data_IF_133392845426
#
_entry.id   IF_133392845426
#
_cell.length_a   1.000
_cell.length_b   1.000
_cell.length_c   1.000
_cell.angle_alpha   90.00
_cell.angle_beta   90.00
_cell.angle_gamma   90.00
#
_symmetry.space_group_name_H-M   'P 1'
#
loop_
_entity.id
_entity.type
_entity.pdbx_description
1 polymer ?
#
# COMPACT_ATOMS: atom_id res chain seq x y z
N UNK A 1 0.01 -16.64 6.70
CA UNK A 1 0.06 -15.58 7.19
C UNK A 1 0.87 -14.79 6.75
N UNK A 2 1.21 -13.80 5.60
CA UNK A 2 2.76 -13.16 6.30
C UNK A 2 2.79 -11.27 7.03
N UNK A 3 3.99 -11.28 7.50
CA UNK A 3 3.93 -10.47 8.84
C UNK A 3 4.64 -9.28 7.73
N UNK A 4 3.47 -7.73 8.40
CA UNK A 4 3.97 -6.70 7.56
C UNK A 4 5.03 -6.40 8.16
N UNK A 5 6.41 -6.01 7.36
CA UNK A 5 7.79 -6.26 7.35
C UNK A 5 7.74 -4.16 7.23
N UNK A 6 7.91 -3.61 8.57
CA UNK A 6 7.79 -1.89 8.58
C UNK A 6 9.20 -1.56 8.25
N UNK A 7 10.42 -2.24 8.46
CA UNK A 7 11.95 -1.97 8.04
C UNK A 7 12.14 -1.24 8.60
N UNK A 8 11.82 -0.43 9.92
CA UNK A 8 12.54 0.76 10.91
C UNK A 8 11.66 2.13 10.17
N UNK A 9 10.18 1.88 9.61
CA UNK A 9 9.05 2.83 9.40
C UNK A 9 7.93 2.61 10.32
N UNK A 10 7.91 4.10 10.61
CA UNK A 10 6.53 4.04 11.26
C UNK A 10 5.75 3.14 10.40
N UNK A 11 4.44 2.40 11.55
CA UNK A 11 3.14 1.73 10.73
C UNK A 11 2.58 2.74 10.22
N UNK A 12 2.22 3.11 8.87
CA UNK A 12 1.27 3.95 8.32
C UNK A 12 -0.28 3.49 8.48
N UNK A 13 -0.87 4.94 8.52
CA UNK A 13 -2.18 4.66 8.60
C UNK A 13 -3.28 3.96 7.90
N UNK A 14 -3.74 3.16 8.62
CA UNK A 14 -4.77 1.58 7.54
C UNK A 14 -5.83 2.64 7.58
N UNK A 15 -6.80 2.57 6.95
CA UNK A 15 -8.42 2.66 6.66
C UNK A 15 -8.69 1.45 5.57
N UNK A 16 -9.61 0.57 5.63
CA UNK A 16 -10.32 -0.24 5.23
C UNK A 16 -9.16 -0.86 4.26
N UNK A 17 -8.10 -1.77 4.44
CA UNK A 17 -6.99 -2.03 3.67
C UNK A 17 -6.43 -0.78 2.89
N UNK A 18 -7.11 0.28 2.85
CA UNK A 18 -6.10 1.01 2.21
C UNK A 18 -4.56 2.17 3.49
N UNK A 19 -3.69 2.18 2.69
CA UNK A 19 -2.71 3.04 3.32
C UNK A 19 -2.19 4.26 2.80
N UNK A 20 -1.89 5.27 3.60
CA UNK A 20 -1.04 6.56 3.67
C UNK A 20 -1.97 7.28 2.60
N UNK A 21 -1.21 7.46 1.41
CA UNK A 21 -1.84 8.82 0.53
C UNK A 21 -2.87 7.80 -0.41
N UNK A 22 -2.91 6.49 -0.38
CA UNK A 22 -4.02 6.23 -1.20
C UNK A 22 -5.71 6.18 -0.23
N UNK A 23 -5.60 6.27 0.42
CA UNK A 23 -6.41 6.77 1.15
C UNK A 23 -7.38 8.21 1.01
N UNK A 24 -6.34 9.16 0.94
CA UNK A 24 -6.62 10.56 0.16
C UNK A 24 -7.16 10.28 -1.62
N UNK A 25 -6.27 9.23 -1.78
CA UNK A 25 -6.88 9.30 -3.36
C UNK A 25 -8.15 8.33 -3.68
N UNK A 26 -8.51 7.14 -2.82
CA UNK A 26 -9.54 6.75 -2.45
C UNK A 26 -11.17 7.94 -2.59
N UNK A 27 -10.62 8.80 -1.09
CA UNK A 27 -11.67 9.64 -0.99
C UNK A 27 -11.93 10.49 -2.12
N UNK A 28 -10.40 11.11 -2.70
CA UNK A 28 -11.16 12.19 -4.04
C UNK A 28 -11.98 11.29 -5.48
N UNK A 29 -11.74 10.27 -4.99
CA UNK A 29 -12.19 9.81 -6.48
C UNK A 29 -13.82 9.29 -5.85
N UNK A 30 -14.28 8.69 -4.87
CA UNK A 30 -15.42 8.67 -4.14
C UNK A 30 -16.21 10.13 -4.33
N UNK A 31 -15.61 11.01 -3.91
CA UNK A 31 -15.78 12.62 -3.91
C UNK A 31 -16.55 12.99 -5.46
N UNK A 32 -15.51 12.54 -6.33
CA UNK A 32 -16.08 13.13 -7.90
C UNK A 32 -17.09 12.01 -8.32
N UNK A 33 -16.33 10.34 -7.88
CA UNK A 33 -17.56 9.94 -8.60
C UNK A 33 -19.31 9.90 -8.02
N UNK A 34 -19.42 10.59 -6.73
CA UNK A 34 -20.74 10.92 -6.52
C UNK A 34 -21.09 12.15 -7.24
N UNK A 35 -20.53 13.01 -7.09
CA UNK A 35 -21.12 14.36 -8.58
C UNK A 35 -20.68 13.58 -9.74
N UNK A 36 -20.15 13.06 -10.42
CA UNK A 36 -20.66 12.05 -11.36
C UNK A 36 -21.92 11.42 -11.39
N UNK A 37 -21.67 10.35 -10.67
CA UNK A 37 -23.05 10.24 -10.72
C UNK A 37 -24.42 10.79 -11.01
N UNK A 38 -24.28 12.25 -10.01
CA UNK A 38 -25.69 13.18 -9.56
C UNK A 38 -25.88 13.83 -10.90
N UNK A 39 -24.48 14.06 -11.78
CA UNK A 39 -24.37 15.06 -13.03
C UNK A 39 -25.21 13.46 -14.04
N UNK A 40 -24.54 12.25 -14.53
CA UNK A 40 -25.26 11.56 -14.59
C UNK A 40 -26.60 10.99 -14.51
N UNK A 41 -27.28 10.71 -13.55
CA UNK A 41 -28.69 10.97 -13.05
C UNK A 41 -29.86 11.55 -14.15
N UNK A 42 -29.42 12.57 -14.95
CA UNK A 42 -30.17 13.19 -16.40
C UNK A 42 -30.25 12.53 -17.26
N UNK A 43 -29.57 11.40 -17.21
CA UNK A 43 -29.91 10.39 -18.30
C UNK A 43 -30.77 9.37 -17.76
N UNK A 44 -31.25 9.55 -16.84
CA UNK A 44 -32.20 8.48 -16.09
C UNK A 44 -31.37 7.20 -15.03
N UNK A 45 -31.85 5.87 -14.53
CA UNK A 45 -31.40 5.15 -13.76
C UNK A 45 -29.95 4.92 -14.30
N UNK A 46 -29.76 4.17 -15.52
CA UNK A 46 -28.41 3.94 -16.22
C UNK A 46 -27.34 4.86 -16.02
N UNK A 47 -27.87 6.24 -16.21
CA UNK A 47 -26.55 7.23 -16.06
C UNK A 47 -25.95 7.33 -14.69
N UNK A 48 -27.18 6.95 -13.46
CA UNK A 48 -26.56 6.83 -12.09
C UNK A 48 -25.56 5.25 -12.20
N UNK A 49 -25.96 4.45 -12.45
CA UNK A 49 -25.91 2.88 -12.30
C UNK A 49 -24.19 2.95 -13.25
N UNK A 50 -23.42 3.66 -14.01
CA UNK A 50 -22.62 4.05 -14.29
C UNK A 50 -21.55 4.74 -13.68
N UNK A 51 -22.37 6.24 -12.90
CA UNK A 51 -21.41 6.35 -12.33
C UNK A 51 -20.63 6.00 -11.12
N UNK A 52 -22.12 5.14 -10.36
CA UNK A 52 -21.46 4.19 -9.05
C UNK A 52 -20.77 3.14 -9.72
N UNK A 53 -20.85 2.59 -10.55
CA UNK A 53 -19.94 1.52 -11.27
C UNK A 53 -18.59 1.93 -11.68
N UNK A 54 -18.46 3.19 -12.48
CA UNK A 54 -17.15 3.52 -12.53
C UNK A 54 -16.54 4.34 -11.23
N UNK A 55 -17.19 4.86 -10.11
CA UNK A 55 -17.04 4.92 -8.63
C UNK A 55 -16.17 3.76 -8.19
N UNK A 56 -16.84 2.76 -8.01
CA UNK A 56 -16.52 1.44 -7.46
C UNK A 56 -15.46 1.03 -8.26
N UNK A 57 -15.09 0.99 -9.52
CA UNK A 57 -14.05 0.47 -10.67
C UNK A 57 -12.62 1.63 -9.71
N UNK A 58 -12.84 2.76 -9.95
CA UNK A 58 -12.35 3.77 -9.73
C UNK A 58 -11.53 3.59 -7.98
N UNK A 59 -12.33 3.05 -7.26
CA UNK A 59 -11.59 2.34 -6.16
C UNK A 59 -10.82 1.34 -5.95
N UNK A 60 -11.24 0.72 -6.72
CA UNK A 60 -10.64 -0.83 -6.65
C UNK A 60 -9.70 -1.08 -7.86
N UNK A 61 -9.23 0.24 -8.91
CA UNK A 61 -7.80 0.49 -9.21
C UNK A 61 -6.76 1.06 -8.46
N UNK A 62 -7.57 1.84 -7.69
CA UNK A 62 -6.85 2.33 -6.77
C UNK A 62 -6.37 1.08 -5.43
N UNK A 63 -6.74 0.11 -5.23
CA UNK A 63 -6.43 -0.90 -4.91
C UNK A 63 -5.49 -1.71 -5.21
N UNK A 64 -5.52 -2.25 -6.15
CA UNK A 64 -4.33 -2.62 -7.24
C UNK A 64 -3.32 -1.92 -7.75
N UNK A 65 -3.51 -0.49 -7.42
CA UNK A 65 -2.27 0.38 -7.77
C UNK A 65 -1.38 0.61 -6.36
N UNK A 66 -2.22 0.30 -5.24
CA UNK A 66 -1.77 0.04 -3.91
C UNK A 66 -0.61 -1.25 -3.55
N UNK A 67 -1.65 -2.10 -4.33
CA UNK A 67 -0.47 -3.55 -4.17
C UNK A 67 0.69 -3.66 -5.11
N UNK A 68 0.65 -3.50 -6.18
CA UNK A 68 1.60 -3.14 -7.13
C UNK A 68 3.01 -2.14 -6.76
N UNK A 69 2.36 -0.64 -6.76
CA UNK A 69 3.40 -0.14 -6.44
C UNK A 69 3.95 0.39 -4.95
N UNK A 70 2.79 0.04 -3.84
CA UNK A 70 3.59 -0.25 -2.79
C UNK A 70 3.41 1.60 -2.12
N UNK A 71 4.03 1.81 -0.94
CA UNK A 71 2.96 2.98 -0.60
C UNK A 71 4.30 4.12 -0.26
N UNK A 72 5.38 3.65 -0.37
CA UNK A 72 6.96 4.41 -0.67
C UNK A 72 7.52 3.99 -2.00
N UNK A 73 8.30 5.32 -2.64
CA UNK A 73 8.74 4.99 -3.71
C UNK A 73 10.18 4.31 -3.31
N UNK A 74 10.34 3.02 -3.46
CA UNK A 74 11.59 2.54 -2.91
C UNK A 74 12.62 3.21 -4.12
N UNK A 75 13.65 4.09 -3.95
CA UNK A 75 14.29 4.03 -5.09
C UNK A 75 15.23 2.63 -4.79
N UNK A 76 15.92 2.41 -6.23
CA UNK A 76 16.06 1.23 -6.90
C UNK A 76 17.84 1.57 -7.15
N UNK A 77 18.47 1.61 -6.24
CA UNK A 77 19.72 2.17 -6.58
C UNK A 77 20.01 0.68 -7.22
N UNK A 78 21.09 0.58 -8.80
CA UNK A 78 20.57 -0.58 -9.60
C UNK A 78 22.15 -0.35 -9.92
N UNK A 79 22.99 0.68 -9.86
CA UNK A 79 24.27 1.56 -9.92
C UNK A 79 25.10 1.32 -8.42
N UNK A 80 24.94 0.69 -8.00
CA UNK A 80 25.65 1.07 -6.01
C UNK A 80 25.68 -0.80 -5.84
N UNK A 81 27.20 -0.46 -5.95
CA UNK A 81 27.81 -1.85 -5.30
C UNK A 81 27.93 -2.20 -3.82
N UNK A 82 26.88 -2.90 -3.36
CA UNK A 82 26.17 -2.94 -2.29
C UNK A 82 27.32 -4.15 -1.68
N UNK A 83 28.54 -3.77 -0.94
CA UNK A 83 29.35 -4.69 0.19
C UNK A 83 28.70 -4.82 1.24
N UNK A 84 28.34 -6.42 0.88
CA UNK A 84 28.40 -7.10 2.57
C UNK A 84 29.89 -7.38 2.93
N UNK A 85 30.08 -7.60 4.32
CA UNK A 85 31.36 -8.21 4.64
C UNK A 85 31.49 -9.77 5.08
N UNK A 86 32.19 -10.11 4.39
CA UNK A 86 32.38 -11.58 3.86
C UNK A 86 31.98 -12.48 5.23
N UNK A 87 32.20 -11.77 5.93
CA UNK A 87 32.18 -12.54 7.82
C UNK A 87 31.28 -11.38 8.80
N UNK A 88 30.48 -11.44 8.94
CA UNK A 88 29.43 -10.21 10.11
C UNK A 88 30.08 -11.32 11.65
N UNK A 89 31.17 -10.36 11.86
CA UNK A 89 31.45 -10.82 13.22
C UNK A 89 30.95 -10.08 14.36
N UNK A 90 29.49 -9.86 14.26
CA UNK A 90 29.15 -9.29 15.19
C UNK A 90 28.71 -10.10 16.29
N UNK A 91 29.20 -10.31 17.39
CA UNK A 91 28.83 -11.23 18.19
C UNK A 91 27.97 -10.86 18.95
N UNK A 92 27.17 -9.74 19.29
CA UNK A 92 26.21 -9.19 19.95
C UNK A 92 24.96 -9.62 18.82
N UNK A 93 24.95 -8.92 17.60
CA UNK A 93 23.85 -9.54 17.05
C UNK A 93 23.78 -11.21 16.56
N UNK A 94 24.94 -12.17 16.37
CA UNK A 94 24.75 -13.46 16.48
C UNK A 94 24.58 -14.24 17.76
N UNK A 95 24.55 -13.26 19.13
CA UNK A 95 24.32 -14.08 20.42
C UNK A 95 22.54 -14.23 20.27
N UNK A 96 21.89 -12.78 19.74
CA UNK A 96 20.79 -12.81 19.91
C UNK A 96 19.73 -13.42 19.33
N UNK A 97 20.18 -14.19 17.83
CA UNK A 97 19.50 -15.14 17.09
C UNK A 97 19.87 -16.36 17.53
N UNK A 98 20.88 -16.58 18.28
CA UNK A 98 21.51 -18.07 18.78
C UNK A 98 20.25 -18.35 19.95
N UNK A 99 19.92 -16.79 21.16
CA UNK A 99 19.47 -17.17 21.92
C UNK A 99 18.07 -17.60 22.12
N UNK A 100 17.51 -16.67 20.60
CA UNK A 100 15.82 -17.11 20.04
C UNK A 100 15.81 -18.44 19.88
N UNK A 101 16.68 -19.29 19.38
CA UNK A 101 16.37 -20.84 18.68
C UNK A 101 16.27 -21.18 19.98
N UNK A 102 17.29 -21.41 21.11
CA UNK A 102 16.72 -21.89 22.10
C UNK A 102 15.80 -22.15 23.16
N UNK A 103 14.93 -20.46 22.89
CA UNK A 103 13.84 -20.70 23.43
C UNK A 103 12.69 -21.40 23.34
N UNK A 104 12.73 -21.97 22.48
CA UNK A 104 11.72 -22.92 21.60
C UNK A 104 11.25 -24.01 22.73
#
# INVERSE_FOLDING_TARGET
MGFYLYKGLKKPLVFFGLKGKYIFYAVGVIGVGVIAALILSKFGLLGSLLGLAGTGGGVYFIFKRQDKYGLYAKTKNFDQVLIFPKKINNKTLLGYVQNKETSI
#
